data_IF_497028309784
#
_entry.id   IF_497028309784
#
_cell.length_a   1.000
_cell.length_b   1.000
_cell.length_c   1.000
_cell.angle_alpha   90.00
_cell.angle_beta   90.00
_cell.angle_gamma   90.00
#
_symmetry.space_group_name_H-M   'P 1'
#
loop_
_entity.id
_entity.type
_entity.pdbx_description
1 polymer ?
#
# COMPACT_ATOMS: atom_id res chain seq x y z
N UNK A 1 5.61 -14.56 21.42
CA UNK A 1 4.72 -14.48 20.10
C UNK A 1 4.32 -12.98 20.11
N UNK A 2 4.36 -12.29 18.79
CA UNK A 2 3.40 -11.13 18.62
C UNK A 2 2.30 -10.75 17.96
N UNK A 3 1.53 -10.02 19.02
CA UNK A 3 -0.34 -10.06 18.67
C UNK A 3 -0.22 -10.19 17.02
N UNK A 4 0.38 -9.17 16.26
CA UNK A 4 0.18 -9.55 14.84
C UNK A 4 0.09 -10.28 14.17
N UNK A 5 0.80 -11.65 14.82
CA UNK A 5 1.18 -12.81 14.22
C UNK A 5 -0.71 -13.56 13.92
N UNK A 6 -1.05 -13.50 15.35
CA UNK A 6 -2.12 -14.46 15.42
C UNK A 6 -2.90 -13.85 14.63
N UNK A 7 -3.26 -12.45 14.39
CA UNK A 7 -4.35 -12.27 13.56
C UNK A 7 -4.09 -12.17 11.99
N UNK A 8 -2.42 -12.00 11.64
CA UNK A 8 -2.22 -12.74 10.47
C UNK A 8 -2.44 -13.89 10.34
N UNK A 9 -2.67 -14.77 10.63
CA UNK A 9 -2.71 -16.44 11.20
C UNK A 9 -4.20 -16.43 10.39
N UNK A 10 -4.95 -15.86 11.70
CA UNK A 10 -6.86 -15.74 11.59
C UNK A 10 -7.15 -15.55 10.09
N UNK A 11 -6.29 -14.25 9.37
CA UNK A 11 -6.58 -13.62 8.13
C UNK A 11 -6.16 -14.40 7.07
N UNK A 12 -5.61 -15.68 7.31
CA UNK A 12 -4.61 -16.34 5.66
C UNK A 12 -3.29 -15.38 5.42
N UNK A 13 -3.17 -14.24 6.08
CA UNK A 13 -2.32 -13.73 5.85
C UNK A 13 -0.57 -13.83 6.07
N UNK A 14 0.14 -14.26 4.89
CA UNK A 14 1.40 -14.79 5.42
C UNK A 14 2.26 -13.50 6.11
N UNK A 15 2.68 -13.47 7.44
CA UNK A 15 3.77 -12.18 7.40
C UNK A 15 5.04 -12.86 7.57
N UNK A 16 6.02 -11.80 6.49
CA UNK A 16 7.18 -11.26 6.00
C UNK A 16 8.08 -10.52 6.61
N UNK A 17 8.58 -11.24 7.40
CA UNK A 17 9.65 -9.79 8.21
C UNK A 17 10.92 -9.88 7.05
N UNK A 18 11.11 -8.24 7.06
CA UNK A 18 12.97 -7.79 6.26
C UNK A 18 13.82 -8.40 7.24
N UNK A 19 14.89 -9.02 6.85
CA UNK A 19 15.86 -9.00 7.67
C UNK A 19 16.93 -7.88 8.04
N UNK A 20 17.21 -8.03 9.55
CA UNK A 20 17.89 -6.68 9.84
C UNK A 20 19.13 -6.43 9.02
N UNK A 21 19.77 -4.85 8.86
CA UNK A 21 20.51 -4.34 8.12
C UNK A 21 20.42 -4.93 6.98
N UNK A 22 19.11 -4.33 6.03
CA UNK A 22 18.92 -4.68 4.85
C UNK A 22 17.96 -3.68 4.32
N UNK A 23 18.07 -2.38 4.44
CA UNK A 23 17.63 -1.40 4.14
C UNK A 23 17.16 -0.89 3.10
N UNK A 24 17.61 -1.61 1.74
CA UNK A 24 17.10 -1.36 0.41
C UNK A 24 15.95 -2.73 -0.01
N UNK A 25 15.37 -3.32 1.08
CA UNK A 25 14.21 -4.57 1.09
C UNK A 25 13.02 -3.31 1.43
N UNK A 26 13.42 -2.23 2.19
CA UNK A 26 12.18 -0.85 2.43
C UNK A 26 12.29 -0.04 1.42
N UNK A 27 13.17 0.30 0.24
CA UNK A 27 13.35 1.56 -0.92
C UNK A 27 11.58 1.75 -1.11
N UNK A 28 10.88 0.42 -1.64
CA UNK A 28 10.03 1.23 -1.96
C UNK A 28 8.52 2.13 -0.85
N UNK A 29 8.48 1.59 0.39
CA UNK A 29 8.10 2.26 1.83
C UNK A 29 8.38 3.25 1.58
N UNK A 30 9.88 3.40 1.91
CA UNK A 30 10.77 5.13 2.23
C UNK A 30 10.42 5.75 1.09
N UNK A 31 10.41 5.53 -0.34
CA UNK A 31 10.34 6.25 -1.49
C UNK A 31 8.84 6.83 -1.24
N UNK A 32 7.81 6.31 -0.69
CA UNK A 32 6.47 6.68 -0.68
C UNK A 32 6.11 7.62 0.55
N UNK A 33 6.99 7.47 1.24
CA UNK A 33 7.28 8.33 2.90
C UNK A 33 7.24 9.23 2.32
N UNK A 34 8.87 9.66 1.40
CA UNK A 34 9.15 10.70 0.99
C UNK A 34 8.28 11.99 0.25
N UNK A 35 7.76 11.02 -0.82
CA UNK A 35 6.90 12.17 -1.76
C UNK A 35 5.76 11.93 -1.17
N UNK A 36 5.46 11.64 -0.20
CA UNK A 36 4.03 11.70 1.07
C UNK A 36 4.23 13.19 1.94
N UNK A 37 5.63 12.78 2.25
CA UNK A 37 6.11 14.29 2.87
C UNK A 37 6.63 15.68 1.80
N UNK A 38 6.93 15.59 0.28
CA UNK A 38 6.55 16.27 -0.40
C UNK A 38 5.73 16.95 -0.99
N UNK A 39 4.69 16.47 -0.71
CA UNK A 39 3.40 16.42 -1.36
C UNK A 39 2.43 17.00 -0.81
N UNK A 40 2.77 16.65 0.51
CA UNK A 40 1.07 16.72 1.64
C UNK A 40 1.59 17.38 2.56
N UNK A 41 2.41 16.31 3.54
CA UNK A 41 2.51 16.89 5.20
C UNK A 41 3.39 17.90 4.98
N UNK A 42 4.33 18.58 4.15
CA UNK A 42 5.41 19.97 4.61
C UNK A 42 4.69 21.18 4.15
N UNK A 43 3.08 21.06 3.44
CA UNK A 43 2.65 22.06 3.44
C UNK A 43 1.42 21.60 4.17
N UNK A 44 1.04 20.90 5.09
CA UNK A 44 -0.22 20.96 5.67
C UNK A 44 -0.67 21.55 6.71
N UNK A 45 -1.76 22.23 6.92
CA UNK A 45 -2.34 22.82 8.29
C UNK A 45 -3.80 22.43 8.07
N UNK A 46 -3.76 22.29 9.52
CA UNK A 46 -5.63 21.72 9.40
C UNK A 46 -5.80 23.01 11.09
N UNK A 47 -7.40 23.05 10.80
CA UNK A 47 -7.71 24.03 12.20
C UNK A 47 -8.99 22.67 13.19
N UNK A 48 -9.05 21.36 12.55
CA UNK A 48 -9.62 20.78 13.43
C UNK A 48 -9.47 19.18 13.17
N UNK A 49 -9.47 18.82 13.59
CA UNK A 49 -9.28 16.72 13.32
C UNK A 49 -10.02 16.18 11.99
N UNK A 50 -11.94 17.01 12.11
CA UNK A 50 -12.24 16.46 11.15
C UNK A 50 -11.70 16.74 9.98
N UNK A 51 -11.08 18.30 9.90
CA UNK A 51 -10.87 19.26 9.05
C UNK A 51 -8.99 18.09 8.11
N UNK A 52 -8.51 17.90 8.88
CA UNK A 52 -7.14 16.46 8.98
C UNK A 52 -7.82 15.62 7.97
N UNK A 53 -8.83 14.42 8.73
CA UNK A 53 -9.30 13.43 8.11
C UNK A 53 -10.09 13.96 6.71
N UNK A 54 -10.27 14.74 6.58
CA UNK A 54 -11.16 15.45 5.19
C UNK A 54 -9.88 15.65 4.23
N UNK A 55 -8.74 16.19 5.13
CA UNK A 55 -7.69 16.58 3.85
C UNK A 55 -6.84 15.55 3.41
N UNK A 56 -6.72 14.15 4.20
CA UNK A 56 -5.62 13.25 4.41
C UNK A 56 -6.92 12.42 3.21
N UNK A 57 -8.05 11.66 3.58
CA UNK A 57 -8.69 11.37 2.31
C UNK A 57 -8.57 12.20 1.15
N UNK A 58 -9.19 13.93 0.92
CA UNK A 58 -8.56 14.31 -0.88
C UNK A 58 -7.48 14.03 -1.01
N UNK A 59 -6.24 13.89 -0.20
CA UNK A 59 -4.68 13.61 -0.38
C UNK A 59 -4.73 12.39 -1.57
N UNK A 60 -5.28 11.10 -0.34
CA UNK A 60 -5.26 9.68 -0.51
C UNK A 60 -6.13 9.39 -1.88
N UNK A 61 -7.01 10.17 -2.11
CA UNK A 61 -7.69 10.40 -3.53
C UNK A 61 -6.71 10.68 -4.69
N UNK A 62 -6.71 11.56 -4.50
CA UNK A 62 -5.26 12.72 -5.79
C UNK A 62 -4.38 11.64 -6.17
N UNK A 63 -3.32 11.12 -4.95
CA UNK A 63 -2.06 11.02 -4.97
C UNK A 63 -2.41 9.50 -5.71
N UNK A 64 -3.56 8.83 -5.74
CA UNK A 64 -3.74 6.88 -6.24
C UNK A 64 -4.21 7.37 -8.06
N UNK A 65 -4.74 8.69 -8.22
CA UNK A 65 -5.35 9.57 -9.09
C UNK A 65 -3.98 10.06 -10.39
N UNK A 66 -2.60 10.03 -9.86
CA UNK A 66 -1.63 10.54 -10.57
C UNK A 66 -1.28 9.62 -11.19
N UNK A 67 -1.27 9.49 -12.68
CA UNK A 67 -0.01 8.63 -13.62
C UNK A 67 1.15 8.70 -13.35
N UNK A 68 1.75 7.88 -13.26
CA UNK A 68 2.87 7.59 -13.09
C UNK A 68 3.98 6.64 -14.16
N UNK A 69 4.97 7.39 -14.72
CA UNK A 69 5.96 7.01 -15.33
C UNK A 69 6.34 5.18 -15.37
N UNK A 70 6.37 5.13 -14.36
CA UNK A 70 6.92 3.59 -13.54
C UNK A 70 5.88 2.53 -13.85
N UNK A 71 4.79 3.10 -14.31
CA UNK A 71 3.30 2.24 -14.28
C UNK A 71 3.00 2.04 -15.64
N UNK A 72 3.63 2.77 -16.43
CA UNK A 72 3.72 2.92 -18.17
C UNK A 72 2.55 4.10 -18.15
N UNK A 73 2.26 5.14 -17.45
CA UNK A 73 1.49 6.19 -17.31
C UNK A 73 -0.10 5.89 -17.11
N UNK A 74 0.14 5.06 -16.29
CA UNK A 74 -0.95 4.23 -15.50
C UNK A 74 -1.42 4.82 -13.65
N UNK A 75 -2.71 5.11 -13.90
CA UNK A 75 -2.54 5.67 -12.37
C UNK A 75 -2.65 4.09 -11.17
N UNK A 76 -1.67 4.27 -9.89
CA UNK A 76 -2.16 3.44 -8.98
C UNK A 76 -3.08 2.40 -9.19
N UNK A 77 -4.62 3.18 -9.06
CA UNK A 77 -5.75 2.88 -9.07
C UNK A 77 -6.19 1.92 -10.20
N UNK A 78 -5.66 2.13 -11.66
CA UNK A 78 -5.93 1.85 -12.86
C UNK A 78 -4.95 0.08 -12.98
N UNK A 79 -3.39 0.43 -12.12
CA UNK A 79 -2.44 -0.32 -12.04
C UNK A 79 -3.46 -1.80 -11.27
N UNK A 80 -3.86 -1.55 -10.63
CA UNK A 80 -4.24 -1.88 -9.48
C UNK A 80 -5.68 -2.72 -9.92
N UNK A 81 -6.50 -2.25 -10.58
CA UNK A 81 -7.77 -2.88 -11.29
C UNK A 81 -7.56 -4.03 -12.43
N UNK A 82 -6.15 -3.53 -12.89
CA UNK A 82 -5.84 -4.13 -13.93
C UNK A 82 -4.53 -5.65 -13.82
N UNK A 83 -4.41 -5.37 -12.29
CA UNK A 83 -3.23 -6.58 -11.81
C UNK A 83 -4.08 -7.77 -11.48
N UNK A 84 -3.69 -9.14 -12.54
CA UNK A 84 -4.39 -10.16 -12.32
C UNK A 84 -2.81 -11.10 -11.82
N UNK A 85 -3.14 -11.85 -10.60
CA UNK A 85 -2.04 -12.88 -10.54
C UNK A 85 -2.09 -13.38 -11.21
N UNK A 86 -0.80 -13.84 -11.55
CA UNK A 86 -0.16 -15.09 -12.51
C UNK A 86 -1.58 -16.51 -12.13
N UNK A 87 -2.16 -17.19 -12.60
CA UNK A 87 -2.46 -18.08 -12.83
C UNK A 87 -4.09 -17.74 -12.20
N UNK A 88 -5.10 -16.74 -12.70
CA UNK A 88 -5.96 -16.54 -12.96
C UNK A 88 -6.65 -16.20 -14.37
N UNK A 89 -6.83 -17.21 -15.34
CA UNK A 89 -7.60 -17.55 -16.02
C UNK A 89 -8.97 -17.19 -16.33
N UNK A 90 -9.65 -16.29 -16.94
CA UNK A 90 -11.30 -16.17 -16.84
C UNK A 90 -11.69 -15.41 -15.54
N UNK A 91 -12.10 -14.15 -15.75
CA UNK A 91 -14.23 -13.61 -15.48
C UNK A 91 -14.31 -13.70 -13.92
N UNK A 92 -13.57 -14.27 -13.01
CA UNK A 92 -13.89 -14.26 -11.18
C UNK A 92 -13.47 -12.53 -11.11
N UNK A 93 -13.79 -11.73 -10.59
CA UNK A 93 -13.67 -11.01 -9.72
C UNK A 93 -13.23 -11.64 -8.13
N UNK A 94 -12.99 -12.57 -8.39
CA UNK A 94 -12.63 -13.70 -6.89
C UNK A 94 -11.32 -14.12 -6.78
N UNK A 95 -11.10 -13.55 -5.71
CA UNK A 95 -9.22 -13.48 -5.40
C UNK A 95 -9.53 -15.08 -4.67
N UNK A 96 -8.63 -15.74 -5.16
CA UNK A 96 -8.64 -17.23 -4.71
C UNK A 96 -8.14 -17.33 -3.32
N UNK A 97 -8.79 -18.36 -2.31
CA UNK A 97 -8.91 -19.03 -1.06
C UNK A 97 -7.47 -19.22 -0.52
N UNK A 98 -6.77 -19.18 -1.68
CA UNK A 98 -5.41 -19.91 -1.65
C UNK A 98 -3.91 -19.47 -1.72
N UNK A 99 -4.18 -18.08 -2.63
CA UNK A 99 -3.09 -16.82 -2.11
C UNK A 99 -2.94 -16.00 -1.26
N UNK A 100 -2.24 -16.70 -0.02
CA UNK A 100 -2.37 -16.04 1.32
C UNK A 100 -1.77 -14.56 0.68
N UNK A 101 -2.45 -12.84 1.15
CA UNK A 101 -1.79 -11.63 0.70
C UNK A 101 -0.30 -11.91 2.15
N UNK A 102 0.79 -10.97 1.56
CA UNK A 102 2.10 -10.82 1.82
C UNK A 102 1.47 -9.61 2.79
N UNK A 103 1.96 -9.57 4.43
CA UNK A 103 1.99 -8.83 4.95
C UNK A 103 3.80 -8.26 5.44
N UNK A 104 4.26 -7.27 4.86
CA UNK A 104 5.67 -6.56 5.55
C UNK A 104 5.91 -5.72 6.21
N UNK A 105 6.41 -6.31 7.21
CA UNK A 105 6.83 -5.35 8.30
C UNK A 105 8.09 -4.69 8.54
N UNK A 106 8.02 -3.60 8.58
CA UNK A 106 9.44 -3.04 8.67
C UNK A 106 9.72 -2.88 10.22
N UNK A 107 10.82 -3.99 10.75
CA UNK A 107 10.94 -3.44 12.12
C UNK A 107 11.08 -2.40 12.86
#
# INVERSE_FOLDING_TARGET
MHPLDFLCNDRNIRHKRIRPKTPWHNGKVERSHRNDQERFYTHLSFYSYEDLQKQIKQYLKRSNQIPMSVLGWKTPLQKRQGWRPPGFADGGRHRPKSAKPILIIDK
#
